data_IF_083907029236
#
_entry.id   IF_083907029236
#
_cell.length_a   1.000
_cell.length_b   1.000
_cell.length_c   1.000
_cell.angle_alpha   90.00
_cell.angle_beta   90.00
_cell.angle_gamma   90.00
#
_symmetry.space_group_name_H-M   'P 1'
#
loop_
_entity.id
_entity.type
_entity.pdbx_description
1 polymer ?
#
# COMPACT_ATOMS: atom_id res chain seq x y z
N UNK A 1 3.96 32.97 -17.15
CA UNK A 1 5.66 31.77 -16.59
C UNK A 1 5.13 31.66 -15.47
N UNK A 2 5.57 32.57 -14.48
CA UNK A 2 5.14 32.06 -12.82
C UNK A 2 4.05 31.70 -12.13
N UNK A 3 3.16 31.92 -12.40
CA UNK A 3 2.17 30.73 -12.07
C UNK A 3 2.24 29.00 -11.94
N UNK A 4 2.82 28.90 -12.85
CA UNK A 4 2.91 27.10 -13.20
C UNK A 4 4.23 27.27 -12.27
N UNK A 5 5.30 27.58 -12.40
CA UNK A 5 6.25 27.80 -11.29
C UNK A 5 5.97 27.52 -9.75
N UNK A 6 5.54 28.37 -9.28
CA UNK A 6 4.78 28.49 -7.75
C UNK A 6 3.44 27.32 -7.49
N UNK A 7 2.88 26.88 -8.34
CA UNK A 7 2.20 25.88 -8.57
C UNK A 7 2.73 24.25 -8.52
N UNK A 8 3.90 24.31 -9.51
CA UNK A 8 4.62 23.22 -9.31
C UNK A 8 5.28 22.90 -8.23
N UNK A 9 5.72 24.35 -7.40
CA UNK A 9 6.07 23.67 -5.51
C UNK A 9 5.40 23.05 -5.04
N UNK A 10 3.84 23.45 -5.14
CA UNK A 10 3.12 22.66 -4.31
C UNK A 10 2.10 21.33 -5.08
N UNK A 11 2.11 21.42 -5.95
CA UNK A 11 2.64 19.92 -7.01
C UNK A 11 3.48 18.97 -6.76
N UNK A 12 4.50 19.19 -6.52
CA UNK A 12 5.61 18.04 -5.74
C UNK A 12 5.19 18.13 -4.56
N UNK A 13 4.63 18.87 -3.59
CA UNK A 13 4.60 18.53 -1.70
C UNK A 13 3.17 17.75 -2.10
N UNK A 14 2.31 17.78 -2.95
CA UNK A 14 1.03 16.86 -2.98
C UNK A 14 1.61 15.86 -3.36
N UNK A 15 2.18 15.27 -4.60
CA UNK A 15 2.39 14.19 -5.42
C UNK A 15 3.63 13.27 -4.01
N UNK A 16 4.14 13.87 -3.18
CA UNK A 16 5.09 13.45 -1.81
C UNK A 16 3.37 12.30 -1.35
N UNK A 17 2.89 13.77 -1.12
CA UNK A 17 1.46 12.91 -0.14
C UNK A 17 1.06 11.83 -0.43
N UNK A 18 0.38 12.04 -2.05
CA UNK A 18 -0.17 10.57 -3.08
C UNK A 18 1.04 9.62 -2.81
N UNK A 19 2.05 9.86 -2.83
CA UNK A 19 2.85 8.51 -3.22
C UNK A 19 2.98 7.76 -1.20
N UNK A 20 2.95 8.84 -0.64
CA UNK A 20 2.91 8.29 1.15
C UNK A 20 1.51 7.41 0.82
N UNK A 21 0.27 8.01 0.61
CA UNK A 21 -0.80 7.29 0.60
C UNK A 21 -0.81 5.91 0.08
N UNK A 22 -0.14 6.14 -1.44
CA UNK A 22 -0.14 5.00 -2.06
C UNK A 22 0.49 3.82 -1.07
N UNK A 23 1.77 3.82 -0.55
CA UNK A 23 2.26 3.25 0.02
C UNK A 23 1.67 2.70 1.55
N UNK A 24 1.01 3.56 2.21
CA UNK A 24 -0.11 3.08 3.33
C UNK A 24 -0.58 1.94 2.81
N UNK A 25 -1.51 2.64 2.11
CA UNK A 25 -2.96 1.55 1.51
C UNK A 25 -2.13 0.48 0.78
N UNK A 26 -1.35 0.21 -0.12
CA UNK A 26 -0.81 -0.86 -0.59
C UNK A 26 0.22 -1.52 0.29
N UNK A 27 0.95 -0.74 1.51
CA UNK A 27 1.66 -1.96 2.28
C UNK A 27 0.70 -2.31 3.23
N UNK A 28 -0.16 -1.91 3.86
CA UNK A 28 -1.75 -2.81 3.94
C UNK A 28 -2.04 -3.90 3.43
N UNK A 29 -2.74 -3.45 2.52
CA UNK A 29 -2.81 -5.02 1.69
C UNK A 29 -1.51 -6.11 1.83
N UNK A 30 -0.54 -5.69 1.34
CA UNK A 30 0.39 -6.43 1.00
C UNK A 30 1.08 -7.26 2.51
N UNK A 31 0.92 -6.67 3.51
CA UNK A 31 1.35 -6.91 4.96
C UNK A 31 0.08 -8.22 5.34
N UNK A 32 -1.22 -7.80 4.98
CA UNK A 32 -2.48 -8.75 5.05
C UNK A 32 -2.13 -9.96 3.78
N UNK A 33 -1.83 -9.85 2.79
CA UNK A 33 -1.79 -10.66 1.99
C UNK A 33 -0.10 -11.58 2.51
N UNK A 34 0.64 -10.89 2.79
CA UNK A 34 1.61 -11.78 3.82
C UNK A 34 1.49 -12.96 4.68
N UNK A 35 0.36 -11.90 5.89
CA UNK A 35 -0.13 -12.81 6.63
C UNK A 35 -0.56 -14.10 6.45
N UNK A 36 -1.91 -14.10 5.19
CA UNK A 36 -2.61 -15.32 4.95
C UNK A 36 -1.71 -16.49 4.04
N UNK A 37 -0.55 -15.55 3.50
CA UNK A 37 0.35 -16.68 3.04
C UNK A 37 1.15 -17.05 3.96
N UNK A 38 1.83 -16.59 4.99
CA UNK A 38 2.58 -16.90 5.98
C UNK A 38 1.59 -18.33 6.96
N UNK A 39 0.33 -17.87 7.03
CA UNK A 39 -0.83 -18.68 7.83
C UNK A 39 -1.14 -19.94 6.91
N UNK A 40 -1.19 -19.90 5.32
CA UNK A 40 -1.35 -20.69 4.66
C UNK A 40 0.43 -22.07 4.65
N UNK A 41 0.98 -21.06 4.22
CA UNK A 41 2.48 -21.71 4.66
C UNK A 41 2.51 -22.30 5.87
N UNK A 42 2.00 -22.05 6.95
CA UNK A 42 2.41 -23.31 8.36
C UNK A 42 1.31 -24.51 8.46
N UNK A 43 0.90 -24.37 7.56
CA UNK A 43 -0.30 -25.64 7.23
C UNK A 43 0.52 -26.46 6.42
N UNK A 44 1.47 -26.13 5.28
CA UNK A 44 2.02 -26.71 4.21
C UNK A 44 3.79 -26.73 4.63
N UNK A 45 4.19 -28.31 3.80
CA UNK A 45 5.84 -28.14 4.29
C UNK A 45 6.60 -27.21 3.41
N UNK A 46 6.02 -26.19 3.17
CA UNK A 46 7.04 -25.20 2.46
C UNK A 46 7.25 -24.39 3.57
N UNK A 47 8.68 -23.36 3.21
CA UNK A 47 9.58 -22.77 3.82
C UNK A 47 8.50 -21.54 3.88
N UNK A 48 7.76 -21.18 5.09
CA UNK A 48 6.95 -20.33 5.37
C UNK A 48 7.06 -18.98 5.94
N UNK A 49 8.69 -18.09 5.49
CA UNK A 49 9.22 -17.02 5.65
C UNK A 49 9.59 -16.82 4.56
N UNK A 50 10.18 -17.64 3.62
CA UNK A 50 10.66 -16.98 2.22
C UNK A 50 9.26 -16.95 1.20
N UNK A 51 8.51 -17.72 1.33
CA UNK A 51 7.24 -17.80 0.71
C UNK A 51 6.13 -16.31 1.05
N UNK A 52 6.11 -16.14 2.52
CA UNK A 52 5.90 -14.66 3.21
C UNK A 52 6.47 -13.58 2.57
N UNK A 53 7.87 -13.76 2.91
CA UNK A 53 8.28 -12.18 1.47
C UNK A 53 8.19 -11.90 0.63
N UNK A 54 8.60 -13.33 0.05
CA UNK A 54 8.03 -12.98 -1.37
C UNK A 54 6.70 -12.62 -1.87
N UNK A 55 5.88 -13.09 -0.98
CA UNK A 55 4.09 -12.33 -1.49
C UNK A 55 4.24 -11.27 -0.99
N UNK A 56 5.21 -10.66 0.10
CA UNK A 56 4.88 -9.30 0.42
C UNK A 56 5.57 -8.29 -0.50
N UNK A 57 6.65 -8.59 -0.91
CA UNK A 57 7.24 -7.98 -2.09
C UNK A 57 6.99 -7.89 -3.07
N UNK A 58 6.21 -8.96 -3.94
CA UNK A 58 5.43 -8.85 -5.40
C UNK A 58 4.15 -8.38 -5.22
N UNK A 59 3.42 -8.41 -4.12
CA UNK A 59 1.55 -7.48 -3.93
C UNK A 59 2.51 -6.02 -3.52
N UNK A 60 3.62 -5.72 -3.01
CA UNK A 60 3.79 -4.43 -2.41
C UNK A 60 4.12 -3.67 -4.07
N UNK A 61 4.92 -4.37 -4.46
CA UNK A 61 5.79 -4.13 -6.32
C UNK A 61 4.46 -3.52 -7.00
N UNK A 62 3.31 -4.38 -6.95
CA UNK A 62 2.07 -4.32 -8.14
C UNK A 62 1.01 -3.18 -7.17
N UNK A 63 0.60 -3.36 -5.70
CA UNK A 63 0.05 -2.25 -5.44
C UNK A 63 0.45 -1.00 -5.09
N UNK A 64 1.39 -0.67 -5.15
CA UNK A 64 1.57 0.22 -4.84
C UNK A 64 1.59 1.71 -6.20
N UNK A 65 1.76 1.15 -6.90
CA UNK A 65 1.73 1.87 -8.45
C UNK A 65 0.21 1.78 -8.70
N UNK A 66 -0.21 0.96 -8.62
CA UNK A 66 -1.63 0.60 -8.77
C UNK A 66 -2.55 1.94 -8.27
N UNK A 67 -2.20 1.58 -6.95
CA UNK A 67 -3.24 3.07 -6.04
C UNK A 67 -2.45 4.32 -6.52
N UNK A 68 -1.08 4.35 -6.44
CA UNK A 68 -0.73 5.48 -7.14
C UNK A 68 -1.24 6.31 -8.56
N UNK A 69 -1.23 5.30 -9.25
CA UNK A 69 -1.72 5.69 -10.58
C UNK A 69 -3.34 5.95 -10.94
N UNK A 70 -4.38 5.30 -10.14
CA UNK A 70 -5.70 5.13 -10.21
C UNK A 70 -6.29 6.01 -9.17
N UNK A 71 -5.67 5.85 -7.98
CA UNK A 71 -6.61 6.86 -6.87
C UNK A 71 -5.85 8.26 -6.29
N UNK A 72 -4.45 7.98 -5.77
CA UNK A 72 -3.66 9.16 -5.81
C UNK A 72 -2.96 10.06 -6.45
N UNK A 73 -3.25 10.07 -7.60
CA UNK A 73 -2.59 10.94 -8.77
C UNK A 73 -2.70 11.98 -8.67
N UNK A 74 -2.25 13.02 -8.24
CA UNK A 74 -2.26 14.15 -8.26
C UNK A 74 -2.67 15.25 -9.13
N UNK A 75 -4.26 15.38 -9.82
CA UNK A 75 -4.30 16.52 -10.70
C UNK A 75 -4.11 17.84 -11.02
N UNK A 76 -4.00 18.78 -11.32
CA UNK A 76 -3.54 20.02 -11.55
C UNK A 76 -5.19 20.67 -10.54
N UNK A 77 -6.54 20.33 -11.14
CA UNK A 77 -7.42 21.33 -10.45
C UNK A 77 -7.99 20.81 -8.99
N UNK A 78 -7.36 19.42 -8.73
CA UNK A 78 -7.18 19.15 -6.88
C UNK A 78 -6.21 19.39 -6.37
N UNK A 79 -5.38 20.18 -6.95
CA UNK A 79 -3.95 20.90 -6.08
C UNK A 79 -4.68 22.47 -5.89
N UNK A 80 -5.24 22.99 -6.54
CA UNK A 80 -5.94 24.40 -7.07
C UNK A 80 -6.92 24.17 -6.68
N UNK A 81 -7.80 23.07 -6.00
CA UNK A 81 -9.13 23.23 -5.40
C UNK A 81 -8.55 22.76 -3.96
N UNK A 82 -7.21 22.99 -3.36
CA UNK A 82 -6.81 22.54 -2.19
C UNK A 82 -6.30 23.79 -1.27
N UNK A 83 -5.98 24.10 -2.21
CA UNK A 83 -5.09 25.54 -2.22
C UNK A 83 -6.33 26.43 -1.77
N UNK A 84 -7.27 26.59 -2.57
CA UNK A 84 -8.57 27.25 -2.32
C UNK A 84 -9.34 26.99 -1.20
N UNK A 85 -9.28 25.82 -0.31
CA UNK A 85 -9.60 25.55 0.82
C UNK A 85 -8.80 26.27 1.57
N UNK A 86 -8.08 26.73 1.44
CA UNK A 86 -6.79 27.37 2.75
C UNK A 86 -7.42 29.04 2.37
N UNK A 87 -8.53 29.28 1.91
CA UNK A 87 -8.97 30.72 2.22
C UNK A 87 -8.88 31.82 0.83
N UNK A 88 -8.42 30.99 -0.18
CA UNK A 88 -8.53 31.70 -1.41
C UNK A 88 -9.57 31.78 -2.61
N UNK A 89 -10.77 31.70 -2.31
CA UNK A 89 -11.99 31.64 -2.64
C UNK A 89 -12.40 31.46 -4.03
N UNK A 90 -11.51 30.41 -4.52
CA UNK A 90 -11.57 29.82 -5.75
C UNK A 90 -11.05 30.61 -6.46
N UNK A 91 -10.33 31.58 -6.57
CA UNK A 91 -8.96 32.20 -7.20
C UNK A 91 -8.35 31.07 -8.18
N UNK A 92 -7.54 30.28 -7.17
CA UNK A 92 -6.46 29.53 -7.99
C UNK A 92 -7.49 28.84 -8.72
N UNK A 93 -8.71 27.78 -8.54
CA UNK A 93 -9.14 27.31 -9.81
C UNK A 93 -9.65 27.86 -11.08
N UNK A 94 -10.34 29.47 -10.51
CA UNK A 94 -10.61 29.97 -11.69
C UNK A 94 -9.19 30.64 -12.39
N UNK A 95 -7.80 30.84 -11.78
CA UNK A 95 -6.90 31.09 -12.70
C UNK A 95 -6.51 29.44 -13.97
N UNK A 96 -6.89 28.44 -12.94
CA UNK A 96 -6.53 27.06 -13.72
C UNK A 96 -7.20 27.23 -15.29
N UNK A 97 -8.93 27.41 -15.04
CA UNK A 97 -9.38 26.96 -15.97
C UNK A 97 -9.58 28.14 -17.25
N UNK A 98 -9.15 29.48 -16.66
CA UNK A 98 -8.66 30.24 -17.52
C UNK A 98 -7.15 30.46 -18.20
N UNK A 99 -6.21 29.46 -17.98
CA UNK A 99 -5.66 28.62 -18.59
C UNK A 99 -5.63 29.34 -20.05
N UNK A 100 -4.71 29.91 -20.78
CA UNK A 100 -5.22 29.74 -22.41
C UNK A 100 -6.01 31.48 -22.72
N UNK A 101 -6.87 32.11 -22.05
CA UNK A 101 -7.58 33.00 -21.97
C UNK A 101 -6.87 34.33 -21.96
N UNK A 102 -6.70 34.93 -22.73
CA UNK A 102 -5.95 36.42 -22.82
C UNK A 102 -6.58 37.77 -23.03
N UNK A 103 -8.01 37.73 -22.35
CA UNK A 103 -9.00 38.27 -22.13
C UNK A 103 -8.59 39.29 -21.15
N UNK A 104 -8.84 40.53 -20.69
CA UNK A 104 -8.13 41.95 -19.79
C UNK A 104 -9.25 41.05 -18.71
N UNK A 105 -9.84 40.39 -18.43
CA UNK A 105 -10.60 40.24 -17.30
C UNK A 105 -9.74 38.87 -16.55
N UNK A 106 -9.39 37.80 -17.37
CA UNK A 106 -8.58 36.21 -17.51
C UNK A 106 -7.33 37.21 -16.89
N UNK A 107 -6.60 37.61 -17.44
CA UNK A 107 -5.25 38.52 -16.86
C UNK A 107 -5.17 39.21 -15.40
N UNK A 108 -6.16 40.00 -15.55
CA UNK A 108 -6.63 40.64 -14.15
C UNK A 108 -6.81 39.17 -12.67
N UNK A 109 -7.23 38.23 -13.36
CA UNK A 109 -7.83 37.24 -11.97
C UNK A 109 -6.68 36.68 -12.03
N UNK A 110 -5.87 35.78 -13.24
CA UNK A 110 -4.45 35.35 -12.69
C UNK A 110 -3.73 36.56 -11.97
N UNK A 111 -3.50 37.37 -12.42
CA UNK A 111 -3.15 38.46 -11.31
C UNK A 111 -3.33 38.41 -10.02
N UNK A 112 -4.44 38.66 -9.67
CA UNK A 112 -4.98 38.70 -7.93
C UNK A 112 -5.10 36.98 -7.71
N UNK A 113 -5.14 36.13 -8.38
CA UNK A 113 -4.39 34.83 -8.01
C UNK A 113 -3.32 34.61 -7.50
N UNK A 114 -2.24 35.20 -7.93
CA UNK A 114 -0.85 35.06 -8.05
C UNK A 114 -0.36 35.76 -6.75
N UNK A 115 -1.08 36.97 -6.73
CA UNK A 115 -0.82 37.91 -5.59
C UNK A 115 -1.31 36.74 -4.45
N UNK A 116 -2.30 36.48 -4.05
CA UNK A 116 -2.92 35.38 -3.10
C UNK A 116 -2.25 34.66 -3.12
N UNK A 117 -1.58 33.99 -3.78
CA UNK A 117 -0.44 32.49 -3.84
C UNK A 117 0.96 32.80 -3.24
N UNK A 118 1.06 33.69 -3.09
CA UNK A 118 2.42 34.50 -2.98
C UNK A 118 2.93 34.36 -1.40
N UNK A 119 1.41 35.37 -0.70
CA UNK A 119 0.97 35.38 0.35
C UNK A 119 0.93 33.85 1.78
N UNK A 120 0.42 33.06 0.48
CA UNK A 120 0.48 31.67 1.27
C UNK A 120 1.91 31.08 1.77
N UNK A 121 2.12 30.70 2.49
CA UNK A 121 3.14 30.33 3.37
C UNK A 121 3.08 28.55 2.33
N UNK A 122 4.01 27.72 1.71
CA UNK A 122 4.00 26.46 1.26
C UNK A 122 3.42 25.34 2.31
N UNK A 123 4.34 25.64 3.19
CA UNK A 123 4.28 24.94 4.62
C UNK A 123 2.49 24.78 5.23
N UNK A 124 1.56 25.65 4.93
CA UNK A 124 0.61 25.74 5.19
C UNK A 124 -0.88 24.14 5.01
N UNK A 125 -0.25 23.68 3.96
CA UNK A 125 -0.40 22.84 3.14
C UNK A 125 -0.03 21.57 4.66
N UNK A 126 -1.46 20.50 5.07
CA UNK A 126 -0.80 19.81 6.08
C UNK A 126 -0.97 18.20 5.17
N UNK A 127 -0.56 17.32 5.43
CA UNK A 127 -0.59 16.48 5.37
C UNK A 127 -2.00 15.74 5.26
N UNK A 128 -3.00 15.06 4.84
CA UNK A 128 -3.88 14.78 5.12
C UNK A 128 -3.84 13.10 4.96
N UNK A 129 -3.38 12.36 6.09
CA UNK A 129 -3.45 10.77 6.27
C UNK A 129 -4.88 10.10 6.43
N UNK A 130 -5.52 9.79 6.37
CA UNK A 130 -7.14 9.27 7.02
C UNK A 130 -6.02 7.95 8.01
N UNK A 131 -6.51 8.43 9.40
CA UNK A 131 -6.25 7.74 11.12
C UNK A 131 -6.50 5.68 10.68
N UNK A 132 -7.32 5.77 10.12
CA UNK A 132 -8.38 4.63 9.80
C UNK A 132 -7.08 3.52 8.28
N UNK A 133 -6.69 3.91 7.48
CA UNK A 133 -5.37 3.45 7.12
C UNK A 133 -3.77 3.47 7.77
N UNK A 134 -3.77 4.61 8.61
CA UNK A 134 -2.95 4.00 9.58
C UNK A 134 -2.96 3.10 10.54
N UNK A 135 -4.04 2.89 11.33
CA UNK A 135 -4.55 1.91 11.53
C UNK A 135 -4.39 0.46 11.20
N UNK A 136 -5.05 -0.09 10.24
CA UNK A 136 -4.95 -0.80 8.74
C UNK A 136 -3.45 -1.41 8.60
N UNK A 137 -2.80 -0.53 8.74
CA UNK A 137 -1.50 -0.34 8.27
C UNK A 137 -0.61 -1.12 9.33
N UNK A 138 -0.75 -0.85 10.46
CA UNK A 138 -0.50 -1.61 12.40
C UNK A 138 -1.25 -2.60 12.65
N UNK A 139 -1.94 -2.59 12.42
CA UNK A 139 -3.20 -3.83 12.37
C UNK A 139 -2.03 -5.14 11.61
N UNK A 140 -2.13 -4.71 10.15
CA UNK A 140 -1.88 -5.33 9.30
C UNK A 140 -0.22 -6.35 9.13
N UNK A 141 0.66 -5.13 10.40
CA UNK A 141 2.06 -5.09 10.21
C UNK A 141 2.12 -6.04 11.44
N UNK A 142 1.29 -6.12 12.68
CA UNK A 142 1.35 -6.71 13.54
C UNK A 142 1.39 -8.57 13.40
N UNK A 143 -0.22 -8.63 12.53
CA UNK A 143 -0.39 -10.12 12.28
C UNK A 143 0.81 -10.77 11.07
N UNK A 144 1.28 -9.70 10.35
CA UNK A 144 1.89 -10.06 9.35
C UNK A 144 3.35 -10.49 9.53
N UNK A 145 3.68 -9.87 10.51
CA UNK A 145 5.01 -9.86 11.21
C UNK A 145 5.34 -11.18 12.41
N UNK A 146 3.89 -11.37 13.13
CA UNK A 146 3.76 -12.18 14.37
C UNK A 146 3.75 -13.05 13.41
N UNK A 147 2.63 -13.51 12.34
CA UNK A 147 2.72 -14.98 11.78
C UNK A 147 4.06 -15.39 10.94
N UNK A 148 4.51 -14.58 10.33
CA UNK A 148 5.79 -14.70 9.78
C UNK A 148 7.21 -15.11 10.79
N UNK A 149 7.32 -14.74 12.48
CA UNK A 149 8.00 -15.33 13.33
C UNK A 149 7.36 -16.50 14.03
N UNK A 150 6.00 -17.11 14.06
CA UNK A 150 5.68 -18.12 14.09
C UNK A 150 6.21 -19.24 13.26
N UNK A 151 6.17 -19.00 11.60
CA UNK A 151 6.68 -19.95 10.69
C UNK A 151 8.18 -20.02 10.84
N UNK A 152 9.06 -19.04 11.66
CA UNK A 152 10.41 -19.59 11.67
C UNK A 152 10.83 -20.02 12.48
N UNK A 153 9.90 -20.03 14.08
CA UNK A 153 10.15 -20.86 15.05
C UNK A 153 9.74 -22.47 14.79
N UNK A 154 9.19 -22.22 14.17
CA UNK A 154 8.23 -23.82 13.86
C UNK A 154 9.31 -24.26 12.68
N UNK A 155 10.24 -23.54 11.65
CA UNK A 155 11.08 -23.71 10.71
C UNK A 155 12.24 -24.23 11.55
N UNK A 156 12.76 -23.98 12.65
CA UNK A 156 13.48 -24.20 13.49
C UNK A 156 13.61 -24.91 14.55
N UNK A 157 12.06 -26.12 14.91
CA UNK A 157 11.57 -26.91 15.59
C UNK A 157 11.41 -26.37 16.80
N UNK A 158 11.10 -25.33 17.31
CA UNK A 158 11.14 -25.00 18.88
C UNK A 158 9.27 -24.94 18.74
N UNK A 159 9.04 -24.82 17.77
CA UNK A 159 7.18 -25.35 17.84
C UNK A 159 6.72 -26.08 16.94
N UNK A 160 5.78 -26.36 16.98
CA UNK A 160 5.37 -27.31 15.98
C UNK A 160 4.72 -26.84 15.10
N UNK A 161 4.86 -27.27 13.83
CA UNK A 161 4.41 -27.08 12.41
C UNK A 161 2.46 -26.93 12.61
N UNK A 162 1.81 -26.31 11.95
CA UNK A 162 0.42 -26.78 12.04
C UNK A 162 0.16 -27.73 11.62
N UNK A 163 0.39 -28.64 10.44
CA UNK A 163 0.70 -30.10 10.22
C UNK A 163 0.92 -31.48 11.46
N UNK A 164 1.89 -30.75 12.24
CA UNK A 164 1.80 -31.74 13.68
C UNK A 164 0.54 -31.71 14.60
N UNK A 165 0.16 -30.59 14.50
CA UNK A 165 -1.33 -29.77 15.10
C UNK A 165 -2.45 -31.01 14.90
N UNK A 166 -2.87 -30.95 13.08
CA UNK A 166 -3.50 -31.57 12.79
C UNK A 166 -3.43 -32.93 12.75
N UNK A 167 -2.25 -33.31 12.17
CA UNK A 167 -2.29 -34.92 12.69
C UNK A 167 -2.45 -35.45 14.21
N UNK A 168 -2.18 -34.64 15.14
CA UNK A 168 -2.41 -35.18 16.85
C UNK A 168 -4.16 -35.01 16.73
N UNK A 169 -5.06 -34.00 16.16
CA UNK A 169 -6.51 -33.72 15.92
C UNK A 169 -7.13 -35.00 15.40
N UNK A 170 -6.73 -35.19 14.04
CA UNK A 170 -7.28 -35.85 13.28
C UNK A 170 -6.08 -37.06 12.66
N UNK A 171 -6.27 -38.22 13.11
CA UNK A 171 -5.11 -39.15 12.55
C UNK A 171 -5.37 -39.38 11.40
N UNK A 172 -4.36 -39.05 10.66
CA UNK A 172 -4.85 -39.67 9.25
C UNK A 172 -4.31 -41.55 9.19
N UNK A 173 -5.11 -41.99 9.21
CA UNK A 173 -5.02 -43.24 8.69
C UNK A 173 -3.50 -43.58 8.25
N UNK A 174 -2.63 -44.51 9.13
CA UNK A 174 -1.37 -45.06 8.61
C UNK A 174 -1.63 -45.64 7.72
N UNK A 175 -0.80 -45.41 6.49
CA UNK A 175 -0.66 -46.06 5.14
C UNK A 175 -0.37 -47.51 5.92
N UNK A 176 -0.80 -48.87 5.69
CA UNK A 176 -0.37 -49.51 5.73
C UNK A 176 0.59 -50.11 4.63
N UNK A 177 1.95 -50.12 4.81
CA UNK A 177 3.01 -50.48 3.86
C UNK A 177 2.69 -51.91 3.57
N UNK A 178 1.73 -52.30 2.55
CA UNK A 178 2.10 -53.28 2.08
C UNK A 178 3.14 -54.14 1.35
N UNK A 179 3.50 -54.80 2.23
CA UNK A 179 4.63 -55.75 2.03
C UNK A 179 4.20 -56.74 0.79
N UNK A 180 4.65 -56.44 -0.22
CA UNK A 180 4.65 -57.16 -1.43
C UNK A 180 5.57 -58.39 -1.06
N UNK A 181 4.60 -59.46 -0.37
CA UNK A 181 5.80 -60.91 -0.31
C UNK A 181 5.87 -61.41 -1.79
N UNK A 182 6.99 -61.22 -2.12
CA UNK A 182 7.74 -62.53 -3.17
C UNK A 182 7.34 -63.40 -2.81
N UNK A 183 6.69 -64.64 -3.52
CA UNK A 183 6.58 -65.81 -3.11
C UNK A 183 7.70 -65.86 -4.24
N UNK A 184 8.60 -66.75 -4.73
CA UNK A 184 9.62 -67.55 -4.90
C UNK A 184 9.17 -68.60 -5.08
N UNK A 185 8.66 -69.23 -6.57
CA UNK A 185 8.04 -70.30 -6.83
C UNK A 185 9.64 -71.67 -6.72
N UNK A 186 9.72 -72.02 -6.26
CA UNK A 186 10.82 -73.11 -5.93
C UNK A 186 10.38 -74.20 -6.95
N UNK A 187 11.15 -74.78 -8.07
CA UNK A 187 10.32 -76.05 -8.74
C UNK A 187 11.80 -76.19 -8.86
#
# INVERSE_FOLDING_TARGET
MEAKQVLKTYYKRLRRESVLKAFISGGSISLFCMFVAALVAWFTPINGVWLAIGVFAGVLALTVPLFYFKKYRPQLKTVAKRLDELGLDEKILTMTELEGDDSIMAIYQRNSAMEALRMIKSTTLKFAVSGLSIAALIISFVFGTTMTTVNALSNNGTIPDGQGIVDNVIPTPKQEKYYIVKYELIY
#
